data_IF_414198590886
#
_entry.id   IF_414198590886
#
_cell.length_a   1.000
_cell.length_b   1.000
_cell.length_c   1.000
_cell.angle_alpha   90.00
_cell.angle_beta   90.00
_cell.angle_gamma   90.00
#
_symmetry.space_group_name_H-M   'P 1'
#
loop_
_entity.id
_entity.type
_entity.pdbx_description
1 polymer ?
#
# COMPACT_ATOMS: atom_id res chain seq x y z
N UNK A 1 6.56 -2.96 4.78
CA UNK A 1 7.97 -3.29 6.05
C UNK A 1 8.11 -1.87 6.47
N UNK A 2 7.53 -1.40 7.87
CA UNK A 2 7.58 0.01 8.24
C UNK A 2 8.40 0.55 8.68
N UNK A 3 9.83 -0.09 8.48
CA UNK A 3 11.41 0.46 8.65
C UNK A 3 10.92 0.71 10.00
N UNK A 4 12.47 1.98 10.64
CA UNK A 4 12.94 2.34 11.71
C UNK A 4 11.07 3.42 11.92
N UNK A 5 10.31 3.12 11.93
CA UNK A 5 9.47 4.17 12.07
C UNK A 5 8.73 3.98 13.57
N UNK A 6 8.86 4.90 14.61
CA UNK A 6 7.69 4.43 15.90
C UNK A 6 6.63 4.14 15.71
N UNK A 7 6.69 3.40 16.97
CA UNK A 7 5.71 1.94 16.84
C UNK A 7 4.07 2.48 16.89
N UNK A 8 4.04 3.92 17.69
CA UNK A 8 2.67 4.98 17.72
C UNK A 8 2.30 5.52 16.28
N UNK A 9 3.57 5.55 15.40
CA UNK A 9 3.38 6.56 14.30
C UNK A 9 2.47 6.29 13.52
N UNK A 10 1.40 6.70 13.25
CA UNK A 10 0.37 5.74 12.07
C UNK A 10 0.69 6.43 10.61
N UNK A 11 0.81 5.30 9.95
CA UNK A 11 0.90 5.11 8.57
C UNK A 11 -0.29 5.50 7.79
N UNK A 12 -0.51 5.78 7.04
CA UNK A 12 -1.57 6.74 6.07
C UNK A 12 -1.39 5.80 4.31
N UNK A 13 -2.44 5.52 3.97
CA UNK A 13 -2.22 4.96 2.44
C UNK A 13 -2.37 6.02 1.68
N UNK A 14 -1.39 6.09 0.68
CA UNK A 14 -1.39 6.86 -0.30
C UNK A 14 -1.56 6.21 -2.00
N UNK A 15 -2.20 6.52 -2.57
CA UNK A 15 -2.11 6.24 -4.01
C UNK A 15 -1.22 7.61 -4.92
N UNK A 16 -0.28 6.49 -4.82
CA UNK A 16 1.33 7.28 -5.56
C UNK A 16 1.34 7.09 -7.27
N UNK A 17 0.09 6.60 -7.61
CA UNK A 17 0.17 7.15 -9.33
C UNK A 17 -0.06 8.64 -9.82
N UNK A 18 -0.26 9.78 -9.10
CA UNK A 18 0.13 11.22 -9.42
C UNK A 18 1.58 11.19 -9.41
N UNK A 19 2.77 10.41 -9.01
CA UNK A 19 3.94 10.38 -9.47
C UNK A 19 4.13 10.01 -10.98
N UNK A 20 3.38 9.11 -11.23
CA UNK A 20 3.66 8.96 -13.11
C UNK A 20 4.06 10.69 -13.64
N UNK A 21 3.26 11.12 -13.16
CA UNK A 21 3.22 12.80 -14.16
C UNK A 21 5.00 13.15 -13.94
N UNK A 22 5.54 13.03 -13.06
CA UNK A 22 6.83 13.83 -12.73
C UNK A 22 7.65 12.77 -12.88
N UNK A 23 7.50 11.25 -13.14
CA UNK A 23 8.37 10.49 -12.81
C UNK A 23 8.35 9.07 -13.96
N UNK A 24 7.56 9.24 -14.92
CA UNK A 24 6.93 8.24 -15.88
C UNK A 24 7.63 6.79 -16.44
N UNK A 25 9.40 6.97 -15.79
CA UNK A 25 10.42 5.88 -16.77
C UNK A 25 10.70 5.84 -15.37
N UNK A 26 10.55 5.96 -13.89
CA UNK A 26 11.39 5.98 -13.08
C UNK A 26 10.55 4.88 -11.65
N UNK A 27 11.47 4.15 -11.55
CA UNK A 27 10.71 3.50 -10.17
C UNK A 27 11.02 4.08 -8.94
N UNK A 28 10.01 4.50 -8.17
CA UNK A 28 10.58 5.58 -7.06
C UNK A 28 10.20 4.73 -5.86
N UNK A 29 9.79 3.70 -6.28
CA UNK A 29 9.45 2.73 -4.91
C UNK A 29 10.54 1.32 -5.04
N UNK A 30 10.73 1.38 -4.21
CA UNK A 30 12.02 0.18 -4.24
C UNK A 30 11.54 -1.37 -3.94
N UNK A 31 12.12 -2.17 -3.83
CA UNK A 31 11.51 -3.24 -3.75
C UNK A 31 11.21 -3.84 -2.64
N UNK A 32 11.47 -2.77 -1.32
CA UNK A 32 10.94 -3.16 0.28
C UNK A 32 9.62 -2.67 0.13
N UNK A 33 8.50 -1.65 -0.61
CA UNK A 33 7.96 -0.77 -0.95
C UNK A 33 8.23 0.19 -0.22
N UNK A 34 9.09 1.11 0.02
CA UNK A 34 9.74 2.18 0.27
C UNK A 34 9.74 2.92 -0.87
N UNK A 35 9.48 4.69 -0.56
CA UNK A 35 9.36 5.31 -1.44
C UNK A 35 10.34 6.11 -1.19
N UNK A 36 11.54 6.94 -2.48
CA UNK A 36 12.46 6.78 -2.53
C UNK A 36 12.49 8.44 -2.56
N UNK A 37 12.04 9.23 -0.85
CA UNK A 37 11.50 10.91 -1.03
C UNK A 37 12.93 11.63 -0.79
N UNK A 38 14.20 11.14 -1.00
CA UNK A 38 15.51 11.73 -1.81
C UNK A 38 15.36 12.30 -3.30
N UNK A 39 15.42 11.46 -3.63
CA UNK A 39 15.20 11.40 -5.63
C UNK A 39 13.67 12.29 -5.65
N UNK A 40 12.47 12.67 -5.16
CA UNK A 40 11.46 13.45 -4.90
C UNK A 40 12.32 14.53 -4.60
N UNK A 41 12.40 14.92 -3.30
CA UNK A 41 13.01 16.41 -3.09
C UNK A 41 14.30 16.74 -4.05
N UNK A 42 15.32 15.83 -4.64
CA UNK A 42 16.04 16.52 -5.68
C UNK A 42 15.73 16.95 -6.95
N UNK A 43 14.64 16.45 -7.37
CA UNK A 43 13.85 16.65 -8.94
C UNK A 43 13.07 17.92 -8.71
N UNK A 44 11.56 17.51 -7.49
CA UNK A 44 10.99 18.74 -7.24
C UNK A 44 11.35 19.75 -6.57
N UNK A 45 11.77 19.36 -5.62
CA UNK A 45 12.58 20.55 -4.49
C UNK A 45 11.35 19.85 -3.25
N UNK A 46 11.62 20.56 -1.84
CA UNK A 46 10.80 20.18 -0.62
C UNK A 46 8.90 20.59 -0.67
N UNK A 47 8.87 21.96 -1.11
CA UNK A 47 7.41 21.91 -1.36
C UNK A 47 6.52 21.35 -2.33
N UNK A 48 7.16 21.39 -3.75
CA UNK A 48 6.68 20.08 -4.36
C UNK A 48 6.46 18.49 -4.44
N UNK A 49 7.27 17.96 -3.58
CA UNK A 49 7.25 16.97 -3.26
C UNK A 49 6.28 16.69 -2.18
N UNK A 50 6.15 17.54 -0.95
CA UNK A 50 5.02 17.94 0.26
C UNK A 50 3.50 17.84 -0.38
N UNK A 51 3.44 18.72 -1.45
CA UNK A 51 2.09 18.43 -2.56
C UNK A 51 2.05 17.93 -2.93
N UNK A 52 2.56 16.79 -3.56
CA UNK A 52 2.49 15.43 -4.29
C UNK A 52 1.46 14.62 -3.28
N UNK A 53 2.62 14.33 -2.29
CA UNK A 53 2.24 13.71 -0.99
C UNK A 53 0.84 13.52 -0.87
N UNK A 54 0.54 14.72 -0.38
CA UNK A 54 -1.13 15.70 -0.28
C UNK A 54 -1.91 15.36 -1.33
N UNK A 55 -1.60 15.00 -2.43
CA UNK A 55 -2.30 14.99 -3.67
C UNK A 55 -2.35 13.21 -3.42
N UNK A 56 -1.73 12.47 -3.52
CA UNK A 56 -1.72 11.10 -3.34
C UNK A 56 -2.43 10.19 -2.35
N UNK A 57 -2.57 11.06 -1.21
CA UNK A 57 -3.66 10.93 -0.17
C UNK A 57 -5.10 11.81 -0.54
N UNK A 58 -4.90 12.60 -1.46
CA UNK A 58 -5.96 13.04 -1.78
C UNK A 58 -6.54 12.10 -2.93
N UNK A 59 -5.91 10.87 -4.00
CA UNK A 59 -6.44 10.45 -4.81
C UNK A 59 -6.85 9.38 -4.26
N UNK A 60 -6.39 8.72 -3.18
CA UNK A 60 -6.77 7.44 -2.55
C UNK A 60 -8.25 7.48 -1.60
N UNK A 61 -8.61 8.87 -0.91
CA UNK A 61 -9.58 9.24 -0.48
C UNK A 61 -10.73 9.41 -1.68
N UNK A 62 -10.21 9.65 -2.62
CA UNK A 62 -10.90 10.15 -3.66
C UNK A 62 -11.84 8.49 -4.38
N UNK A 63 -10.99 7.25 -3.97
CA UNK A 63 -11.56 5.89 -4.27
C UNK A 63 -12.32 5.84 -5.48
N UNK A 64 -11.58 6.31 -6.83
CA UNK A 64 -11.91 5.99 -7.98
C UNK A 64 -12.72 4.95 -8.62
N UNK A 65 -11.75 3.59 -8.19
CA UNK A 65 -12.71 2.92 -8.73
C UNK A 65 -13.63 2.10 -7.71
N UNK A 66 -14.16 2.98 -6.67
CA UNK A 66 -15.34 2.53 -5.79
C UNK A 66 -15.20 1.42 -4.90
N UNK A 67 -13.60 0.87 -4.37
CA UNK A 67 -13.68 0.05 -3.66
C UNK A 67 -14.39 0.15 -2.44
N UNK A 68 -14.82 -1.67 -2.02
CA UNK A 68 -15.55 -1.27 -0.88
C UNK A 68 -14.91 -0.66 0.28
N UNK A 69 -15.21 -0.70 1.34
CA UNK A 69 -14.87 0.50 2.16
C UNK A 69 -13.63 -0.53 3.24
N UNK A 70 -14.61 -2.36 3.35
CA UNK A 70 -14.40 -3.16 3.97
C UNK A 70 -12.50 -3.76 3.00
N UNK A 71 -12.61 -3.67 1.87
CA UNK A 71 -11.17 -4.08 1.22
C UNK A 71 -10.24 -3.17 0.99
N UNK A 72 -10.70 -1.79 1.35
CA UNK A 72 -9.31 -0.87 1.39
C UNK A 72 -8.70 -0.92 2.37
N UNK A 73 -7.10 -0.54 2.01
CA UNK A 73 -6.26 -0.22 2.98
C UNK A 73 -6.79 1.03 4.26
N UNK A 74 -6.37 0.40 5.62
CA UNK A 74 -6.86 1.93 6.67
C UNK A 74 -5.53 1.99 7.00
N UNK A 75 -5.60 3.61 7.89
CA UNK A 75 -4.26 3.37 8.65
C UNK A 75 -4.36 3.13 9.37
N UNK A 76 -3.11 2.41 9.84
CA UNK A 76 -2.80 1.39 10.98
C UNK A 76 -1.20 2.04 11.70
N UNK A 77 -0.96 2.38 12.42
CA UNK A 77 0.40 2.07 13.33
C UNK A 77 1.25 1.45 13.02
N UNK A 78 3.04 1.86 12.91
CA UNK A 78 4.00 1.11 12.88
C UNK A 78 4.25 0.14 13.40
N UNK A 79 3.77 -0.08 14.34
CA UNK A 79 3.29 -1.40 14.92
C UNK A 79 2.63 -2.70 14.43
N UNK A 80 1.43 -1.90 14.53
CA UNK A 80 0.24 -2.94 13.79
C UNK A 80 0.88 -3.40 12.21
N UNK A 81 1.12 -2.39 11.29
CA UNK A 81 2.33 -2.90 10.14
C UNK A 81 2.98 -4.03 10.39
N UNK A 82 3.82 -3.53 11.48
CA UNK A 82 4.80 -4.90 11.76
C UNK A 82 4.52 -6.29 12.05
N UNK A 83 3.22 -6.17 13.24
CA UNK A 83 2.96 -7.34 13.51
C UNK A 83 1.74 -7.86 12.13
N UNK A 84 1.69 -7.16 11.41
CA UNK A 84 1.00 -8.34 10.30
C UNK A 84 1.78 -8.62 9.09
N UNK A 85 2.55 -8.01 9.12
CA UNK A 85 3.83 -8.12 8.14
C UNK A 85 4.82 -9.67 8.91
N UNK A 86 5.13 -9.40 10.45
CA UNK A 86 5.77 -10.59 10.69
C UNK A 86 4.53 -12.17 10.94
N UNK A 87 4.02 -11.78 11.20
CA UNK A 87 2.20 -12.42 11.30
C UNK A 87 2.49 -13.40 9.81
N UNK A 88 2.52 -12.27 8.70
CA UNK A 88 2.21 -13.00 7.10
C UNK A 88 3.73 -14.34 7.16
N UNK A 89 4.92 -13.52 7.47
CA UNK A 89 5.71 -14.19 7.25
C UNK A 89 5.95 -15.72 8.44
N UNK A 90 5.12 -15.56 8.77
CA UNK A 90 5.11 -16.71 9.74
C UNK A 90 4.31 -18.29 9.62
N UNK A 91 3.30 -17.62 8.23
CA UNK A 91 2.13 -18.20 7.66
C UNK A 91 2.09 -18.37 6.66
N UNK A 92 3.12 -18.69 5.69
CA UNK A 92 3.98 -19.68 4.52
C UNK A 92 2.67 -21.15 4.49
N UNK A 93 2.12 -21.85 5.22
CA UNK A 93 1.61 -22.70 5.48
C UNK A 93 0.35 -23.05 5.50
N UNK A 94 -0.92 -22.38 4.75
CA UNK A 94 -2.20 -23.07 5.00
C UNK A 94 -3.27 -22.08 3.80
N UNK A 95 -2.76 -22.56 2.76
CA UNK A 95 -4.48 -22.64 2.06
C UNK A 95 -4.89 -24.02 1.10
N UNK A 96 -5.02 -25.27 1.79
CA UNK A 96 -5.37 -26.35 1.27
C UNK A 96 -7.10 -26.34 1.68
N UNK A 97 -7.95 -26.53 0.48
CA UNK A 97 -9.06 -26.60 0.67
C UNK A 97 -9.85 -25.53 -0.72
N UNK A 98 -9.97 -26.30 -2.05
CA UNK A 98 -10.81 -25.97 -2.50
C UNK A 98 -11.60 -27.27 -2.84
N UNK A 99 -12.77 -27.61 -1.88
CA UNK A 99 -13.17 -28.91 -2.63
C UNK A 99 -14.67 -28.24 -3.23
N UNK A 100 -14.13 -28.46 -4.60
CA UNK A 100 -15.01 -28.59 -5.39
C UNK A 100 -16.43 -29.37 -5.23
N UNK A 101 -17.46 -29.38 -4.64
CA UNK A 101 -18.67 -29.63 -4.21
C UNK A 101 -19.76 -28.94 -5.17
N UNK A 102 -19.86 -29.25 -6.41
CA UNK A 102 -20.92 -29.07 -7.40
C UNK A 102 -21.81 -30.35 -7.79
N UNK A 103 -22.68 -30.58 -7.24
CA UNK A 103 -24.15 -31.55 -7.45
C UNK A 103 -24.18 -32.79 -8.77
N UNK A 104 -25.35 -32.96 -8.26
CA UNK A 104 -26.16 -33.83 -8.29
C UNK A 104 -26.62 -33.82 -9.94
N UNK A 105 -26.49 -34.01 -11.47
CA UNK A 105 -27.54 -34.45 -12.19
C UNK A 105 -27.89 -35.86 -12.48
N UNK A 106 -29.05 -36.21 -11.51
CA UNK A 106 -29.59 -37.31 -12.13
C UNK A 106 -30.31 -37.05 -13.95
N UNK A 107 -30.18 -37.88 -14.89
CA UNK A 107 -30.58 -38.28 -15.71
C UNK A 107 -30.13 -39.36 -16.63
#
# INVERSE_FOLDING_TARGET
YPGDCPDDEVLVPLDLSCLDNHFPDEDLVDGNMRLDVERMLRKLGPKASAETLVSAQRLFLANREREAEAERPKPMTAKEWRDTWDDGEAGEEEDGGVEEGEEEEML
#
